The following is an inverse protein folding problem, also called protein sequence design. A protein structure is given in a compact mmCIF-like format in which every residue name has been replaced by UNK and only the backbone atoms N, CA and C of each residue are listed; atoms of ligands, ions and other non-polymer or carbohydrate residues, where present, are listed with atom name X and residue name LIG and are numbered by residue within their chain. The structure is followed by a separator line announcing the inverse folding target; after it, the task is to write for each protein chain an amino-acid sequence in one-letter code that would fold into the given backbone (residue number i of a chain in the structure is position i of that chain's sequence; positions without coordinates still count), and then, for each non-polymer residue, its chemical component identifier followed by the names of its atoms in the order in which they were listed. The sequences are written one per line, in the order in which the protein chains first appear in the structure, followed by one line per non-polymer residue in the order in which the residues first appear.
data_IF_445866179899
#
_entry.id   IF_445866179899
#
_cell.length_a   1.000
_cell.length_b   1.000
_cell.length_c   1.000
_cell.angle_alpha   90.00
_cell.angle_beta   90.00
_cell.angle_gamma   90.00
#
_symmetry.space_group_name_H-M   'P 1'
#
loop_
_entity.id
_entity.type
_entity.pdbx_description
1 polymer ?
#
# COMPACT_ATOMS: atom_id res chain seq x y z
N UNK A 1 -8.30 -3.88 18.12
CA UNK A 1 -7.91 -2.50 17.97
C UNK A 1 -6.38 -2.19 18.65
N UNK A 2 -5.47 -2.55 19.75
CA UNK A 2 -4.20 -2.80 19.64
C UNK A 2 -3.62 -2.79 18.75
N UNK A 3 -3.64 -3.59 17.64
CA UNK A 3 -2.80 -3.69 16.06
C UNK A 3 -3.09 -2.77 15.17
N UNK A 4 -3.96 -2.33 15.40
CA UNK A 4 -4.43 -1.08 14.57
C UNK A 4 -3.84 0.69 14.92
N UNK A 5 -4.05 0.91 16.31
CA UNK A 5 -3.57 1.60 17.19
C UNK A 5 -1.60 1.64 17.11
N UNK A 6 -1.71 0.08 17.52
CA UNK A 6 0.20 0.10 17.18
C UNK A 6 0.68 0.85 16.31
N UNK A 7 0.17 0.03 14.72
CA UNK A 7 0.66 0.13 13.65
C UNK A 7 1.13 1.57 12.92
N UNK A 8 -0.46 2.39 13.36
CA UNK A 8 -0.38 3.57 13.10
C UNK A 8 0.90 4.66 14.26
N UNK A 9 0.52 4.14 15.72
CA UNK A 9 1.44 4.64 16.53
C UNK A 9 2.94 4.42 16.00
N UNK A 10 3.69 3.20 15.61
CA UNK A 10 4.71 3.00 15.17
C UNK A 10 5.58 3.90 13.88
N UNK A 11 4.13 3.92 13.07
CA UNK A 11 4.29 4.76 10.98
C UNK A 11 4.85 5.91 12.00
N UNK A 12 3.56 6.66 12.53
CA UNK A 12 3.62 8.18 13.14
C UNK A 12 4.93 8.34 13.93
N UNK A 13 5.10 7.67 14.70
CA UNK A 13 6.71 7.54 15.26
C UNK A 13 8.34 7.40 14.36
N UNK A 14 7.91 6.50 13.45
CA UNK A 14 9.19 6.50 12.82
C UNK A 14 9.28 7.80 11.89
N UNK A 15 7.99 8.28 11.22
CA UNK A 15 7.90 9.34 10.64
C UNK A 15 8.36 10.58 11.45
N UNK A 16 8.13 10.74 12.93
CA UNK A 16 8.26 12.23 13.58
C UNK A 16 9.75 11.44 14.30
N UNK A 17 10.76 10.81 14.23
CA UNK A 17 11.68 10.22 14.96
C UNK A 17 13.07 10.72 14.57
N UNK A 18 12.87 11.61 13.18
CA UNK A 18 13.59 12.01 13.02
C UNK A 18 15.09 10.62 11.91
N UNK A 19 14.34 9.60 11.95
CA UNK A 19 14.99 8.58 11.52
C UNK A 19 14.86 8.79 10.06
N UNK A 20 14.18 9.16 9.63
CA UNK A 20 13.55 9.36 8.23
C UNK A 20 14.39 10.42 7.60
N UNK A 21 13.88 11.50 8.44
CA UNK A 21 15.07 12.74 8.01
C UNK A 21 16.40 12.30 7.91
N UNK A 22 16.78 11.71 8.86
CA UNK A 22 18.58 11.31 8.67
C UNK A 22 18.84 10.54 7.57
N UNK A 23 17.76 10.01 6.57
CA UNK A 23 17.88 9.54 5.32
C UNK A 23 16.87 10.02 4.06
N UNK A 24 17.96 10.86 3.29
CA UNK A 24 17.16 11.39 2.32
C UNK A 24 16.31 10.38 1.23
N UNK A 25 16.18 9.13 1.12
CA UNK A 25 15.57 8.03 0.77
C UNK A 25 14.33 8.68 1.17
N UNK A 26 14.06 8.19 2.31
CA UNK A 26 12.56 8.48 3.21
C UNK A 26 12.09 9.44 3.85
N UNK A 27 13.15 10.66 3.47
CA UNK A 27 12.82 12.41 4.05
C UNK A 27 11.97 12.58 2.66
N UNK A 28 12.15 12.72 1.72
CA UNK A 28 11.16 12.37 0.07
C UNK A 28 10.31 12.05 0.28
N UNK A 29 10.09 10.30 0.92
CA UNK A 29 8.82 9.88 0.95
C UNK A 29 7.95 9.83 1.78
N UNK A 30 8.12 10.58 3.00
CA UNK A 30 7.70 11.06 3.84
C UNK A 30 6.85 12.19 3.83
N UNK A 31 7.18 13.03 3.04
CA UNK A 31 6.75 14.56 2.45
C UNK A 31 5.68 13.89 1.43
N UNK A 32 5.87 13.08 0.59
CA UNK A 32 4.96 12.42 -0.05
C UNK A 32 3.77 11.42 0.15
N UNK A 33 4.38 11.13 1.20
CA UNK A 33 3.21 10.40 2.48
C UNK A 33 1.93 11.30 2.43
N UNK A 34 2.35 12.53 2.74
CA UNK A 34 1.85 13.54 3.54
C UNK A 34 0.98 14.23 2.51
N UNK A 35 1.37 13.96 1.08
CA UNK A 35 0.14 14.51 0.17
C UNK A 35 -1.12 13.66 -0.41
N UNK A 36 -1.52 14.40 -0.82
CA UNK A 36 -2.99 13.75 -1.25
C UNK A 36 -2.46 12.73 -2.33
N UNK A 37 -3.72 11.59 -1.85
CA UNK A 37 -3.96 10.41 -3.06
C UNK A 37 -3.91 10.58 -4.18
N UNK A 38 -3.79 9.82 -5.21
CA UNK A 38 -4.18 9.85 -6.74
C UNK A 38 -5.79 9.58 -6.69
N UNK A 39 -6.02 9.78 -7.70
CA UNK A 39 -7.78 10.11 -7.85
C UNK A 39 -7.98 8.36 -8.17
N UNK A 40 -7.15 7.83 -8.45
CA UNK A 40 -7.29 6.48 -8.49
C UNK A 40 -7.36 5.48 -7.09
N UNK A 41 -6.34 6.05 -6.11
CA UNK A 41 -5.87 5.45 -4.52
C UNK A 41 -7.54 6.35 -3.65
N UNK A 42 -8.01 7.20 -4.28
CA UNK A 42 -9.38 7.39 -3.45
C UNK A 42 -10.40 7.54 -3.86
N UNK A 43 -10.37 6.86 -5.07
CA UNK A 43 -11.76 5.91 -5.76
C UNK A 43 -11.82 4.84 -4.95
N UNK A 44 -10.62 3.74 -4.74
CA UNK A 44 -10.47 2.49 -4.29
C UNK A 44 -10.65 2.71 -2.47
N UNK A 45 -9.91 3.87 -1.75
CA UNK A 45 -10.29 3.55 -0.63
C UNK A 45 -11.72 4.64 -0.48
N UNK A 46 -12.00 5.47 -0.59
CA UNK A 46 -13.41 6.11 -0.56
C UNK A 46 -14.75 5.12 -0.75
N UNK A 47 -14.39 4.34 -1.79
CA UNK A 47 -15.77 3.40 -2.31
C UNK A 47 -15.75 2.34 -1.94
N UNK A 48 -14.99 1.67 -1.26
CA UNK A 48 -14.40 0.10 -1.05
C UNK A 48 -13.53 0.09 0.29
N UNK A 49 -12.73 0.39 0.18
CA UNK A 49 -11.45 0.15 1.46
C UNK A 49 -11.94 0.79 2.57
N UNK A 50 -12.51 1.58 2.46
CA UNK A 50 -12.69 2.37 3.71
C UNK A 50 -14.13 1.51 4.26
N UNK A 51 -14.81 1.03 4.06
CA UNK A 51 -16.05 0.04 3.77
C UNK A 51 -15.93 -1.37 4.57
N UNK A 52 -14.69 -1.47 4.20
CA UNK A 52 -14.55 -3.38 4.25
C UNK A 52 -14.42 -3.48 6.35
N UNK A 53 -14.76 -4.51 7.27
CA UNK A 53 -14.54 -4.68 8.47
C UNK A 53 -13.34 -4.91 8.92
N UNK A 54 -11.82 -4.73 8.05
CA UNK A 54 -10.96 -4.79 8.69
C UNK A 54 -10.07 -3.45 8.18
N UNK A 55 -8.82 -3.31 9.00
CA UNK A 55 -8.27 -1.95 9.19
C UNK A 55 -7.55 -2.21 8.11
N UNK A 56 -7.71 -0.97 7.09
CA UNK A 56 -6.68 -0.96 6.29
C UNK A 56 -6.03 0.62 6.26
N UNK A 57 -4.60 0.35 6.22
CA UNK A 57 -3.50 1.47 6.05
C UNK A 57 -3.41 2.00 5.06
N UNK A 58 -3.05 3.18 4.65
CA UNK A 58 -2.57 3.91 3.90
C UNK A 58 -1.03 4.30 3.70
N UNK A 59 -0.96 4.38 3.02
CA UNK A 59 0.46 4.24 2.43
C UNK A 59 1.42 4.11 3.66
N UNK A 60 1.86 3.00 3.30
CA UNK A 60 2.50 2.34 4.57
C UNK A 60 3.76 1.95 4.44
N UNK A 61 4.86 3.01 5.03
CA UNK A 61 5.85 2.50 5.56
C UNK A 61 6.45 0.93 5.54
N UNK A 62 7.09 0.25 4.54
CA UNK A 62 7.54 -1.27 5.19
C UNK A 62 8.52 -1.51 4.67
N UNK A 63 10.04 -1.53 5.55
CA UNK A 63 11.19 -1.38 5.22
C UNK A 63 11.78 -0.03 4.42
N UNK A 64 12.34 -0.45 3.17
CA UNK A 64 12.48 0.53 2.72
C UNK A 64 11.74 1.21 1.77
N UNK A 65 10.33 0.55 1.47
CA UNK A 65 9.33 0.98 0.53
C UNK A 65 8.05 0.95 0.92
N UNK A 66 7.31 1.90 0.13
CA UNK A 66 6.22 2.82 0.90
C UNK A 66 5.20 2.08 -0.45
N UNK A 67 4.11 1.55 0.56
CA UNK A 67 2.89 0.54 -0.33
C UNK A 67 1.96 0.96 -0.28
N UNK A 68 0.58 1.29 -1.18
CA UNK A 68 -0.36 2.64 -1.21
C UNK A 68 -1.57 2.15 -0.54
N UNK A 69 -1.55 0.86 -0.16
CA UNK A 69 -2.13 -0.06 1.12
C UNK A 69 -2.01 -1.79 2.02
N UNK A 70 -2.58 -1.43 2.70
CA UNK A 70 -1.77 -2.36 3.57
C UNK A 70 -3.01 -2.75 4.71
N UNK A 71 -3.27 -4.29 4.92
CA UNK A 71 -4.53 -4.87 5.59
C UNK A 71 -3.25 -5.91 6.39
N UNK A 72 -2.96 -5.41 7.67
CA UNK A 72 -1.99 -6.49 8.39
C UNK A 72 -2.75 -7.87 9.12
N UNK A 73 -4.34 -7.48 9.06
CA UNK A 73 -4.48 -8.53 9.55
C UNK A 73 -5.26 -9.83 8.27
N UNK A 74 -4.85 -9.92 6.98
CA UNK A 74 -4.98 -10.36 6.32
C UNK A 74 -3.32 -10.63 5.54
N UNK A 75 -2.37 -10.12 5.94
CA UNK A 75 -0.92 -10.10 5.27
C UNK A 75 -1.25 -9.77 3.91
N UNK A 76 -1.92 -8.15 3.78
CA UNK A 76 -1.92 -8.15 2.11
C UNK A 76 -1.56 -6.62 1.94
N UNK A 77 -1.17 -6.39 1.06
CA UNK A 77 -0.50 -5.12 0.58
C UNK A 77 -1.46 -4.94 -0.65
N UNK A 78 -1.99 -3.63 -0.92
CA UNK A 78 -2.59 -3.37 -2.25
C UNK A 78 -1.70 -2.15 -2.75
N UNK A 79 -1.43 -1.99 -4.48
CA UNK A 79 -0.75 -1.31 -4.95
C UNK A 79 -1.48 -1.14 -6.49
N UNK A 80 -1.36 0.21 -6.73
CA UNK A 80 -2.11 0.90 -7.74
C UNK A 80 -0.89 1.42 -9.02
N UNK A 81 -0.73 0.54 -9.87
CA UNK A 81 0.21 0.95 -10.63
C UNK A 81 -0.39 1.84 -12.11
N UNK A 82 0.89 2.83 -11.99
CA UNK A 82 0.70 3.83 -13.06
C UNK A 82 1.63 3.54 -14.43
N UNK A 83 1.37 4.09 -15.41
CA UNK A 83 2.23 3.85 -16.46
C UNK A 83 3.34 3.79 -16.59
N UNK A 84 4.42 4.07 -15.52
CA UNK A 84 5.77 4.79 -15.42
C UNK A 84 6.67 3.52 -14.87
N UNK A 85 5.81 1.94 -14.93
CA UNK A 85 6.39 1.09 -14.23
C UNK A 85 6.78 0.22 -15.46
N UNK A 86 6.75 0.63 -16.45
CA UNK A 86 6.61 -0.16 -17.98
C UNK A 86 8.12 0.34 -18.46
N UNK A 87 9.18 1.04 -17.74
CA UNK A 87 10.40 0.39 -18.10
C UNK A 87 11.20 -0.13 -17.36
N UNK A 88 12.59 -0.41 -17.81
CA UNK A 88 13.31 -1.37 -17.48
C UNK A 88 13.41 -1.33 -15.44
N UNK A 89 13.85 -0.30 -15.24
CA UNK A 89 14.52 0.00 -14.13
C UNK A 89 13.19 0.29 -13.14
N UNK A 90 11.86 0.59 -13.67
CA UNK A 90 11.06 0.41 -12.70
C UNK A 90 10.49 -1.15 -12.45
N UNK A 91 10.74 -1.64 -13.57
CA UNK A 91 10.64 -3.19 -13.66
C UNK A 91 11.09 -4.27 -12.53
N UNK A 92 12.98 -3.78 -12.79
CA UNK A 92 13.59 -4.19 -11.57
C UNK A 92 13.43 -4.03 -10.43
N UNK A 93 13.08 -2.47 -9.62
CA UNK A 93 12.21 -1.88 -9.02
C UNK A 93 11.44 -3.21 -7.92
N UNK A 94 10.68 -3.10 -9.03
CA UNK A 94 9.21 -3.56 -8.34
C UNK A 94 9.52 -5.07 -7.87
N UNK A 95 10.27 -5.89 -9.31
CA UNK A 95 10.49 -7.09 -8.68
C UNK A 95 10.93 -7.39 -7.23
N UNK A 96 12.36 -6.18 -7.06
CA UNK A 96 13.10 -6.33 -6.17
C UNK A 96 12.27 -6.34 -4.61
N UNK A 97 11.53 -4.96 -4.83
CA UNK A 97 10.35 -4.73 -3.43
C UNK A 97 9.61 -5.78 -2.96
N UNK A 98 8.50 -7.02 -4.40
CA UNK A 98 7.77 -7.81 -4.02
C UNK A 98 8.48 -8.75 -3.60
N UNK A 99 10.09 -9.00 -3.89
CA UNK A 99 10.55 -10.08 -3.22
C UNK A 99 10.77 -9.69 -1.91
N UNK A 100 10.74 -8.65 -1.74
CA UNK A 100 11.22 -7.74 -0.19
C UNK A 100 9.97 -8.62 0.77
N UNK A 101 9.14 -7.41 0.28
CA UNK A 101 7.65 -8.25 0.97
C UNK A 101 6.97 -9.55 1.08
N UNK A 102 7.18 -9.80 0.05
CA UNK A 102 7.76 -11.96 0.25
C UNK A 102 7.59 -12.22 1.00
N UNK A 103 8.64 -11.98 1.44
CA UNK A 103 9.90 -12.73 2.61
C UNK A 103 9.22 -11.91 3.86
N UNK A 104 8.59 -11.38 3.83
CA UNK A 104 7.83 -10.55 5.46
C UNK A 104 6.28 -11.74 5.16
N UNK A 105 6.44 -12.68 4.43
CA UNK A 105 5.00 -12.89 4.25
C UNK A 105 3.78 -12.70 3.64
N UNK A 106 3.94 -11.08 3.03
CA UNK A 106 3.19 -10.54 2.66
C UNK A 106 2.61 -10.85 1.23
N UNK A 107 1.52 -10.84 1.04
CA UNK A 107 1.00 -11.31 -0.51
C UNK A 107 0.45 -10.01 -1.44
N UNK A 108 1.35 -9.34 -2.29
CA UNK A 108 0.94 -8.42 -2.78
C UNK A 108 -0.13 -8.19 -4.26
N UNK A 109 -1.15 -7.55 -4.26
CA UNK A 109 -2.04 -7.46 -4.84
C UNK A 109 -2.06 -6.24 -6.12
N UNK A 110 -1.90 -6.22 -6.96
CA UNK A 110 -1.19 -5.26 -7.90
C UNK A 110 -2.56 -4.67 -8.99
N UNK A 111 -2.99 -3.93 -8.92
CA UNK A 111 -4.18 -3.36 -10.43
C UNK A 111 -3.76 -2.06 -10.66
N UNK A 112 -3.63 -2.08 -12.31
CA UNK A 112 -3.23 -0.88 -12.82
C UNK A 112 -4.25 0.32 -12.29
N UNK A 113 -4.08 1.17 -12.87
CA UNK A 113 -5.05 2.22 -12.68
C UNK A 113 -6.01 2.26 -13.87
N UNK A 114 -5.71 1.86 -14.87
CA UNK A 114 -6.60 1.65 -16.04
C UNK A 114 -8.01 0.61 -15.57
N UNK A 115 -7.62 -0.43 -14.58
CA UNK A 115 -8.16 -1.38 -14.37
C UNK A 115 -9.49 -0.64 -13.02
N UNK A 116 -8.56 0.16 -12.33
CA UNK A 116 -9.41 1.33 -11.24
C UNK A 116 -10.54 1.98 -11.52
N UNK A 117 -9.66 2.36 -12.97
CA UNK A 117 -11.25 3.33 -13.27
C UNK A 117 -12.16 2.87 -14.20
N UNK A 118 -11.91 1.21 -15.23
CA UNK A 118 -12.90 1.19 -15.94
C UNK A 118 -13.50 -0.36 -15.35
N UNK A 119 -12.35 -1.28 -14.30
CA UNK A 119 -13.25 -2.22 -13.83
C UNK A 119 -13.35 -1.80 -12.62
N UNK A 120 -13.79 -1.23 -12.09
CA UNK A 120 -13.95 -1.00 -10.34
C UNK A 120 -14.68 -2.12 -9.50
N UNK A 121 -15.90 -2.51 -10.47
CA UNK A 121 -16.37 -4.11 -9.17
C UNK A 121 -15.71 -4.76 -9.22
N UNK A 122 -14.65 -5.10 -10.83
CA UNK A 122 -13.97 -6.34 -10.74
C UNK A 122 -13.04 -6.20 -9.84
N UNK A 123 -12.08 -4.73 -10.08
CA UNK A 123 -10.75 -4.86 -9.35
C UNK A 123 -11.68 -5.29 -7.03
N UNK A 124 -12.56 -4.25 -6.94
CA UNK A 124 -12.95 -4.95 -5.65
C UNK A 124 -13.59 -6.15 -4.94
N UNK A 125 -13.50 -7.38 -6.26
CA UNK A 125 -14.23 -7.95 -6.39
C UNK A 125 -13.02 -9.18 -5.66
N UNK A 126 -12.13 -8.72 -6.67
CA UNK A 126 -10.81 -9.71 -6.52
C UNK A 126 -9.89 -9.62 -5.38
N UNK A 127 -10.08 -8.28 -4.77
CA UNK A 127 -9.19 -8.16 -3.23
C UNK A 127 -10.49 -8.69 -2.05
N UNK A 128 -12.15 -8.59 -2.56
CA UNK A 128 -12.72 -9.41 -1.70
C UNK A 128 -12.61 -10.67 -1.48
N UNK A 129 -12.04 -11.01 -2.67
CA UNK A 129 -11.71 -12.70 -2.75
C UNK A 129 -11.05 -13.20 -2.03
N UNK A 130 -9.70 -12.03 -2.05
CA UNK A 130 -8.59 -12.81 -1.51
C UNK A 130 -8.18 -12.57 -0.19
N UNK A 131 -8.93 -11.55 0.81
CA UNK A 131 -9.36 -10.99 2.01
C UNK A 131 -10.23 -12.53 2.34
N UNK A 132 -11.00 -13.35 1.64
CA UNK A 132 -11.87 -14.14 2.03
C UNK A 132 -11.06 -15.06 2.70
N UNK A 133 -9.95 -15.94 1.38
CA UNK A 133 -8.96 -16.36 1.40
C UNK A 133 -8.46 -16.50 2.37
N UNK A 134 -8.38 -15.89 3.32
CA UNK A 134 -7.46 -15.80 4.96
C UNK A 134 -8.28 -16.24 5.65
N UNK A 135 -9.53 -15.97 5.65
CA UNK A 135 -10.16 -15.98 7.24
C UNK A 135 -10.50 -18.21 7.01
#
# INVERSE_FOLDING_TARGET
MTDEVESYQVYWDYLMSGKIKGNPKYTGNSQHLRREMTKEERHLWYDFLKEIPLTVHRQKVIGHYIVDFYIASANIVIELDGSQHYEDKGVEYDASRDAYLSSLGLEVLRYSNLDVNRNFNSVCQDIWNHLRGQE
#
